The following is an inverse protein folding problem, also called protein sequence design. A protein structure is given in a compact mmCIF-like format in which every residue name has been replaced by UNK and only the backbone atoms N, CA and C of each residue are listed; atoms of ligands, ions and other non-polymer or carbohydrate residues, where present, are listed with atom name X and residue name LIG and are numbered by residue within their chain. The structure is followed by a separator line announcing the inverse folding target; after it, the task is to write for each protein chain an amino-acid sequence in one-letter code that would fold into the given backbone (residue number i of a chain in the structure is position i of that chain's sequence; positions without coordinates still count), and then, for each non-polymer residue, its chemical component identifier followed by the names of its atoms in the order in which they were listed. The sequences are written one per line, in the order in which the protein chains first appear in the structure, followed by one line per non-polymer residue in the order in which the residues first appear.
data_IF_504862258880
#
_entry.id   IF_504862258880
#
_cell.length_a   1.000
_cell.length_b   1.000
_cell.length_c   1.000
_cell.angle_alpha   90.00
_cell.angle_beta   90.00
_cell.angle_gamma   90.00
#
_symmetry.space_group_name_H-M   'P 1'
#
loop_
_entity.id
_entity.type
_entity.pdbx_description
1 polymer ?
#
# COMPACT_ATOMS: atom_id res chain seq x y z
N UNK A 1 -3.20 1.26 111.84
CA UNK A 1 -2.23 0.74 110.78
C UNK A 1 -3.01 1.33 109.51
N UNK A 2 -2.72 2.62 108.76
CA UNK A 2 -1.59 3.11 107.64
C UNK A 2 -1.70 1.95 106.47
N UNK A 3 -2.17 2.28 105.27
CA UNK A 3 -1.99 3.55 104.56
C UNK A 3 -2.54 3.18 102.88
N UNK A 4 -2.98 4.84 102.59
CA UNK A 4 -2.63 5.35 101.05
C UNK A 4 -3.43 4.36 99.74
N UNK A 5 -4.22 4.81 99.19
CA UNK A 5 -4.80 5.69 98.51
C UNK A 5 -3.36 6.34 97.78
N UNK A 6 -3.70 6.51 96.34
CA UNK A 6 -2.71 6.98 95.31
C UNK A 6 -1.92 5.64 93.74
N UNK A 7 -2.44 5.52 92.89
CA UNK A 7 -1.37 4.85 91.81
C UNK A 7 -2.30 5.00 90.43
N UNK A 8 -3.52 5.59 90.34
CA UNK A 8 -3.87 5.65 88.99
C UNK A 8 -3.50 6.86 88.20
N UNK A 9 -1.96 7.20 88.51
CA UNK A 9 -1.38 8.50 87.73
C UNK A 9 -0.31 8.18 87.10
N UNK A 10 0.44 6.57 87.25
CA UNK A 10 1.77 6.76 86.80
C UNK A 10 1.44 6.20 85.13
N UNK A 11 0.12 6.32 84.45
CA UNK A 11 0.35 5.42 82.96
C UNK A 11 0.49 6.54 81.98
N UNK A 12 0.15 8.06 82.11
CA UNK A 12 0.09 9.04 81.36
C UNK A 12 1.89 9.96 81.02
N UNK A 13 2.69 9.22 81.85
CA UNK A 13 4.47 9.98 81.17
C UNK A 13 5.37 8.66 80.77
N UNK A 14 4.97 7.87 80.55
CA UNK A 14 5.86 7.25 79.49
C UNK A 14 5.90 7.13 77.89
N UNK A 15 4.72 8.21 77.55
CA UNK A 15 4.55 8.63 75.79
C UNK A 15 5.21 10.41 75.83
N UNK A 16 5.57 10.73 76.83
CA UNK A 16 6.72 12.15 76.37
C UNK A 16 7.54 11.53 75.31
N UNK A 17 6.69 11.52 74.37
CA UNK A 17 8.50 11.32 72.46
C UNK A 17 9.03 12.79 72.77
N UNK A 18 10.46 12.13 72.85
CA UNK A 18 11.48 13.50 72.64
C UNK A 18 11.16 14.21 71.24
N UNK A 19 10.03 15.31 70.77
CA UNK A 19 10.21 15.87 70.16
C UNK A 19 11.88 16.33 69.67
N UNK A 20 12.58 15.33 68.69
CA UNK A 20 13.64 15.78 68.12
C UNK A 20 13.06 16.72 67.05
N UNK A 21 12.96 17.62 67.00
CA UNK A 21 13.29 18.22 65.56
C UNK A 21 14.15 18.02 64.14
N UNK A 22 14.25 17.87 63.14
CA UNK A 22 14.79 17.44 61.87
C UNK A 22 15.97 18.06 62.14
N UNK A 23 17.08 17.65 62.06
CA UNK A 23 18.26 18.47 61.40
C UNK A 23 18.18 18.83 59.71
N UNK A 24 19.09 20.08 59.94
CA UNK A 24 19.20 20.59 58.39
C UNK A 24 19.99 19.34 57.80
N UNK A 25 20.76 18.71 58.31
CA UNK A 25 21.58 17.39 57.73
C UNK A 25 20.46 16.34 57.20
N UNK A 26 19.83 16.02 57.78
CA UNK A 26 18.88 14.68 57.52
C UNK A 26 18.34 15.07 56.16
N UNK A 27 17.71 16.34 56.29
CA UNK A 27 16.63 16.90 55.22
C UNK A 27 17.28 17.06 54.28
N UNK A 28 18.27 17.64 54.35
CA UNK A 28 19.19 17.35 53.39
C UNK A 28 19.80 16.23 52.59
N UNK A 29 19.99 15.38 53.09
CA UNK A 29 20.26 13.85 52.81
C UNK A 29 19.13 12.93 51.92
N UNK A 30 17.43 13.54 52.79
CA UNK A 30 16.27 12.60 52.41
C UNK A 30 16.40 13.34 50.92
N UNK A 31 16.76 14.66 51.00
CA UNK A 31 15.98 15.36 49.42
C UNK A 31 17.29 15.11 48.36
N UNK A 32 18.59 14.68 48.84
CA UNK A 32 19.16 13.81 47.55
C UNK A 32 18.56 12.45 47.28
N UNK A 33 18.39 11.75 48.32
CA UNK A 33 18.03 10.78 48.50
C UNK A 33 16.82 10.46 47.45
N UNK A 34 15.85 11.13 47.96
CA UNK A 34 14.23 11.37 47.30
C UNK A 34 14.65 11.40 45.59
N UNK A 35 15.81 12.57 45.10
CA UNK A 35 15.78 13.15 44.05
C UNK A 35 16.18 12.32 42.97
N UNK A 36 17.58 11.09 43.94
CA UNK A 36 18.19 10.14 42.70
C UNK A 36 17.07 8.91 43.04
N UNK A 37 16.29 8.78 43.44
CA UNK A 37 15.22 7.77 43.12
C UNK A 37 14.58 8.05 42.23
N UNK A 38 13.70 9.56 42.31
CA UNK A 38 12.73 10.27 41.37
C UNK A 38 13.26 10.28 39.99
N UNK A 39 14.96 10.61 39.80
CA UNK A 39 15.15 10.23 38.10
C UNK A 39 15.09 9.32 37.72
N UNK A 40 15.28 8.22 38.73
CA UNK A 40 15.79 6.88 38.37
C UNK A 40 14.31 6.43 37.76
N UNK A 41 13.16 6.63 38.56
CA UNK A 41 11.93 6.58 38.10
C UNK A 41 11.22 7.34 36.89
N UNK A 42 11.75 8.69 36.70
CA UNK A 42 11.33 9.46 35.29
C UNK A 42 12.20 8.57 34.42
N UNK A 43 13.58 8.36 34.68
CA UNK A 43 14.19 7.83 33.33
C UNK A 43 13.50 6.57 32.48
N UNK A 44 13.27 5.64 33.92
CA UNK A 44 12.58 4.10 33.42
C UNK A 44 10.50 4.38 32.62
N UNK A 45 9.95 5.62 33.11
CA UNK A 45 9.23 6.19 32.58
C UNK A 45 9.36 6.58 31.02
N UNK A 46 10.30 7.16 30.69
CA UNK A 46 10.43 7.78 29.18
C UNK A 46 11.10 6.52 28.57
N UNK A 47 11.75 5.50 28.84
CA UNK A 47 11.85 4.39 28.48
C UNK A 47 10.73 3.73 27.80
N UNK A 48 9.91 3.47 28.66
CA UNK A 48 8.71 2.66 28.55
C UNK A 48 7.79 3.68 27.57
N UNK A 49 7.62 4.65 27.62
CA UNK A 49 7.00 5.35 26.62
C UNK A 49 7.68 5.53 25.26
N UNK A 50 8.99 5.52 25.28
CA UNK A 50 9.54 5.52 23.90
C UNK A 50 9.08 3.92 23.41
N UNK A 51 9.36 2.79 24.16
CA UNK A 51 8.86 1.61 23.61
C UNK A 51 7.51 1.32 23.22
N UNK A 52 6.59 1.67 23.86
CA UNK A 52 5.63 1.91 22.80
C UNK A 52 5.29 2.54 21.93
N UNK A 53 5.46 3.96 22.04
CA UNK A 53 5.55 4.70 20.27
C UNK A 53 6.30 3.77 19.39
N UNK A 54 7.32 3.28 19.48
CA UNK A 54 7.97 2.45 18.40
C UNK A 54 6.97 0.74 18.04
N UNK A 55 6.54 0.27 19.27
CA UNK A 55 5.32 -0.67 19.02
C UNK A 55 4.38 -0.42 18.47
N UNK A 56 3.58 0.54 18.71
CA UNK A 56 2.36 1.54 18.06
C UNK A 56 2.98 1.55 16.31
N UNK A 57 3.65 2.38 16.03
CA UNK A 57 4.50 3.31 14.98
C UNK A 57 4.88 1.44 14.21
N UNK A 58 5.52 0.53 14.58
CA UNK A 58 5.69 -0.78 14.15
C UNK A 58 4.42 -1.35 13.31
N UNK A 59 3.38 -1.99 14.79
CA UNK A 59 2.35 -2.40 13.88
C UNK A 59 1.23 -1.68 13.10
N UNK A 60 1.14 -0.28 13.25
CA UNK A 60 0.81 0.40 12.30
C UNK A 60 1.12 0.43 10.69
N UNK A 61 2.55 0.54 10.66
CA UNK A 61 3.20 -0.09 9.80
C UNK A 61 2.94 -0.91 8.77
N UNK A 62 3.06 -2.16 9.39
CA UNK A 62 2.72 -3.54 9.48
C UNK A 62 1.10 -3.52 9.07
N UNK A 63 0.24 -3.03 10.02
CA UNK A 63 -1.14 -3.37 9.20
C UNK A 63 -1.70 -2.28 8.12
N UNK A 64 -0.78 -1.38 7.83
CA UNK A 64 -1.37 -0.37 6.48
C UNK A 64 -0.55 -1.34 5.40
N UNK A 65 0.79 -1.53 5.51
CA UNK A 65 1.34 -2.44 4.56
C UNK A 65 0.36 -3.76 4.21
N UNK A 66 0.29 -4.51 5.29
CA UNK A 66 -0.79 -5.29 4.82
C UNK A 66 -2.16 -5.31 3.96
N UNK A 67 -2.78 -4.17 4.45
CA UNK A 67 -4.21 -3.99 3.90
C UNK A 67 -3.67 -3.29 2.13
N UNK A 68 -2.55 -2.66 2.15
CA UNK A 68 -1.46 -2.84 0.70
C UNK A 68 -1.50 -3.30 0.12
N UNK A 69 -1.08 -4.63 0.74
CA UNK A 69 -0.18 -5.82 -0.41
C UNK A 69 -1.65 -6.52 -0.77
N UNK A 70 -2.88 -6.52 0.76
CA UNK A 70 -3.87 -7.08 0.14
C UNK A 70 -5.06 -6.80 -0.93
N UNK A 71 -4.99 -5.34 -0.83
CA UNK A 71 -5.57 -4.34 -2.11
C UNK A 71 -5.34 -4.78 -3.20
N UNK A 72 -3.49 -4.63 -3.20
CA UNK A 72 -3.05 -5.04 -4.90
C UNK A 72 -3.45 -6.67 -5.47
N UNK A 73 -3.07 -7.11 -4.02
CA UNK A 73 -3.19 -8.89 -4.85
C UNK A 73 -4.22 -9.06 -5.04
N UNK A 74 -5.39 -7.97 -4.76
CA UNK A 74 -7.13 -8.66 -4.70
C UNK A 74 -6.95 -7.65 -6.65
N UNK A 75 -6.60 -7.31 -6.98
CA UNK A 75 -6.80 -6.00 -8.01
C UNK A 75 -5.79 -7.42 -9.44
N UNK A 76 -5.20 -7.59 -9.00
CA UNK A 76 -3.91 -8.56 -9.85
C UNK A 76 -4.36 -10.08 -9.97
N UNK A 77 -5.32 -10.21 -8.97
CA UNK A 77 -6.23 -11.64 -9.46
C UNK A 77 -7.06 -11.72 -10.70
N UNK A 78 -7.70 -10.54 -10.66
CA UNK A 78 -8.60 -10.17 -11.38
C UNK A 78 -7.82 -9.53 -12.75
N UNK A 79 -6.82 -9.37 -13.10
CA UNK A 79 -5.53 -9.05 -13.84
C UNK A 79 -6.19 -10.02 -15.40
N UNK A 80 -6.66 -9.72 -16.08
CA UNK A 80 -6.56 -10.58 -17.70
C UNK A 80 -5.72 -10.00 -18.66
N UNK A 81 -4.78 -8.90 -18.27
CA UNK A 81 -3.63 -8.85 -19.06
C UNK A 81 -2.10 -8.17 -18.21
N UNK A 82 -1.00 -8.69 -17.56
CA UNK A 82 -0.59 -8.05 -17.20
C UNK A 82 1.06 -7.46 -18.32
N UNK A 83 1.63 -6.04 -18.12
CA UNK A 83 2.74 -5.51 -18.59
C UNK A 83 4.57 -5.87 -17.67
N UNK A 84 5.01 -6.55 -18.43
CA UNK A 84 6.52 -6.30 -18.28
C UNK A 84 6.79 -4.85 -18.15
N UNK A 85 6.63 -4.07 -19.10
CA UNK A 85 6.72 -3.02 -19.35
C UNK A 85 5.87 -1.88 -18.66
N UNK A 86 5.29 -1.33 -17.67
CA UNK A 86 4.40 -0.34 -17.20
C UNK A 86 4.54 0.70 -18.07
N UNK A 87 5.94 0.95 -18.13
CA UNK A 87 6.03 2.40 -19.05
C UNK A 87 5.42 2.71 -20.68
N UNK A 88 5.42 1.58 -21.20
CA UNK A 88 4.86 1.31 -22.50
C UNK A 88 3.13 1.63 -22.35
N UNK A 89 2.57 1.84 -21.47
CA UNK A 89 1.48 1.94 -21.18
C UNK A 89 1.31 3.75 -20.57
N UNK A 90 1.89 3.65 -19.73
CA UNK A 90 2.12 5.34 -18.97
C UNK A 90 2.63 6.11 -19.32
N UNK A 91 3.33 6.18 -20.62
CA UNK A 91 4.39 7.39 -21.63
C UNK A 91 3.00 7.88 -21.72
N UNK A 92 1.83 7.42 -22.11
CA UNK A 92 0.71 7.67 -23.08
C UNK A 92 -0.75 8.41 -22.29
N UNK A 93 -0.13 8.32 -20.99
CA UNK A 93 -1.56 9.29 -20.41
C UNK A 93 -0.41 10.49 -19.72
N UNK A 94 -0.66 11.75 -20.18
CA UNK A 94 -0.09 12.86 -19.66
C UNK A 94 -0.85 13.00 -17.49
N UNK A 95 -2.03 12.72 -17.19
CA UNK A 95 -2.50 12.86 -16.23
C UNK A 95 -1.99 12.04 -14.89
N UNK A 96 -1.05 10.85 -15.24
CA UNK A 96 -0.52 9.97 -14.35
C UNK A 96 -0.10 10.92 -13.43
N UNK A 97 0.09 10.90 -11.63
CA UNK A 97 0.98 10.95 -10.56
C UNK A 97 1.62 10.54 -11.01
N UNK A 98 2.91 11.92 -10.49
CA UNK A 98 4.26 11.52 -10.61
C UNK A 98 4.88 10.29 -9.97
N UNK A 99 5.63 9.51 -10.38
CA UNK A 99 5.90 8.33 -9.68
C UNK A 99 6.54 7.52 -10.60
N UNK A 100 7.48 6.30 -10.25
CA UNK A 100 8.03 5.69 -10.95
C UNK A 100 6.79 4.46 -10.69
N UNK A 101 6.52 3.60 -12.13
CA UNK A 101 5.24 2.70 -12.67
C UNK A 101 5.81 1.46 -11.86
N UNK A 102 4.92 0.99 -10.98
CA UNK A 102 5.74 -0.84 -10.60
C UNK A 102 5.24 -1.12 -11.18
N UNK A 103 3.93 -1.52 -11.15
CA UNK A 103 2.68 -2.58 -12.17
C UNK A 103 1.72 -2.00 -12.89
N UNK A 104 1.21 -2.60 -13.66
CA UNK A 104 0.41 -1.90 -14.96
C UNK A 104 -0.29 -3.66 -15.58
N UNK A 105 -1.60 -2.94 -15.50
CA UNK A 105 -2.46 -4.34 -15.99
C UNK A 105 -3.72 -4.05 -16.17
N UNK A 106 -4.75 -4.53 -17.03
CA UNK A 106 -5.96 -4.75 -17.42
C UNK A 106 -6.39 -5.74 -16.56
N UNK A 107 -7.63 -5.41 -16.14
CA UNK A 107 -8.72 -6.26 -15.13
C UNK A 107 -9.61 -5.92 -15.91
N UNK A 108 -10.89 -7.00 -15.55
CA UNK A 108 -12.30 -7.06 -15.56
C UNK A 108 -13.14 -6.07 -14.70
N UNK A 109 -13.33 -5.05 -14.65
CA UNK A 109 -14.37 -4.52 -13.49
C UNK A 109 -15.88 -5.03 -14.15
N UNK A 110 -16.72 -5.55 -13.02
CA UNK A 110 -17.97 -5.77 -12.52
C UNK A 110 -18.79 -4.97 -12.48
N UNK A 111 -19.95 -4.54 -13.42
CA UNK A 111 -20.62 -3.25 -13.47
C UNK A 111 -21.43 -3.45 -11.94
N UNK A 112 -21.83 -2.45 -11.56
CA UNK A 112 -22.37 -2.13 -9.95
C UNK A 112 -23.85 -3.13 -10.60
N UNK A 113 -25.20 -2.57 -9.20
CA UNK A 113 -26.07 -2.99 -9.62
C UNK A 113 -27.01 -1.36 -9.93
N UNK A 114 -26.40 -0.49 -9.70
CA UNK A 114 -26.82 1.34 -9.56
C UNK A 114 -26.68 1.49 -11.29
N UNK A 115 -25.36 0.87 -11.98
CA UNK A 115 -25.27 1.38 -13.33
C UNK A 115 -25.82 0.67 -14.08
N UNK A 116 -25.85 -0.78 -14.17
CA UNK A 116 -26.43 -1.79 -14.32
C UNK A 116 -28.09 -1.02 -14.60
N UNK A 117 -29.10 -0.74 -13.32
CA UNK A 117 -30.32 -0.47 -13.97
C UNK A 117 -30.32 1.28 -14.29
N UNK A 118 -29.00 1.81 -14.92
CA UNK A 118 -28.70 3.03 -15.03
C UNK A 118 -28.64 3.09 -16.82
N UNK A 119 -28.61 2.11 -17.18
CA UNK A 119 -28.56 1.55 -18.75
C UNK A 119 -30.18 0.97 -18.63
N UNK A 120 -31.15 2.17 -19.35
CA UNK A 120 -32.23 1.65 -20.36
C UNK A 120 -31.95 0.97 -20.97
N UNK A 121 -33.75 0.88 -21.67
CA UNK A 121 -33.77 -0.40 -22.77
C UNK A 121 -32.48 0.22 -23.95
N UNK A 122 -31.65 -0.37 -24.58
CA UNK A 122 -30.74 -0.14 -25.45
C UNK A 122 -31.27 0.46 -26.25
N UNK A 123 -32.58 -0.13 -27.31
CA UNK A 123 -33.06 0.05 -28.54
C UNK A 123 -33.83 1.58 -28.35
N UNK A 124 -33.82 1.91 -26.69
CA UNK A 124 -34.68 3.19 -26.89
C UNK A 124 -33.84 4.22 -26.52
N UNK A 125 -32.66 3.97 -25.91
CA UNK A 125 -31.39 4.69 -24.97
C UNK A 125 -30.51 5.34 -26.12
N UNK A 126 -30.28 4.50 -27.07
CA UNK A 126 -28.88 4.17 -28.18
C UNK A 126 -29.54 4.09 -29.72
N UNK A 127 -28.35 4.45 -30.77
CA UNK A 127 -28.83 4.32 -31.89
C UNK A 127 -27.48 3.71 -32.59
N UNK A 128 -27.57 2.76 -33.48
CA UNK A 128 -26.19 2.38 -34.62
C UNK A 128 -24.88 2.00 -34.11
N UNK A 129 -24.08 1.97 -33.78
CA UNK A 129 -22.76 1.96 -32.98
C UNK A 129 -22.78 1.77 -31.01
N UNK A 130 -23.34 2.53 -31.03
CA UNK A 130 -23.63 2.79 -29.42
C UNK A 130 -25.03 1.53 -28.77
N UNK A 131 -25.99 1.33 -29.77
CA UNK A 131 -26.73 0.40 -29.07
C UNK A 131 -26.26 -1.22 -29.22
N UNK A 132 -25.41 -1.27 -30.21
CA UNK A 132 -24.74 -2.62 -30.39
C UNK A 132 -23.59 -2.62 -28.87
N UNK A 133 -22.70 -1.60 -28.43
CA UNK A 133 -22.27 -1.37 -27.17
C UNK A 133 -23.00 -1.91 -26.08
N UNK A 134 -23.76 -1.13 -25.83
CA UNK A 134 -24.89 -0.99 -25.44
C UNK A 134 -25.36 -2.74 -24.51
N UNK A 135 -25.82 -3.11 -25.99
CA UNK A 135 -26.48 -4.87 -26.09
C UNK A 135 -25.35 -5.71 -25.32
N UNK A 136 -23.75 -5.65 -25.91
CA UNK A 136 -22.80 -5.61 -25.56
C UNK A 136 -22.47 -5.88 -24.16
N UNK A 137 -22.80 -4.59 -23.23
CA UNK A 137 -22.41 -4.45 -22.36
C UNK A 137 -23.23 -5.11 -21.30
N UNK A 138 -24.84 -5.28 -21.56
CA UNK A 138 -25.55 -6.10 -20.92
C UNK A 138 -25.39 -7.20 -20.93
N UNK A 139 -24.43 -7.84 -22.15
CA UNK A 139 -24.58 -9.08 -21.86
C UNK A 139 -23.03 -9.55 -21.03
N UNK A 140 -22.53 -8.78 -20.98
CA UNK A 140 -21.06 -8.77 -20.65
C UNK A 140 -21.05 -8.91 -19.13
N UNK A 141 -21.80 -7.67 -18.60
CA UNK A 141 -22.12 -7.47 -17.08
C UNK A 141 -20.29 -6.61 -16.61
N UNK A 142 -19.57 -6.49 -17.86
CA UNK A 142 -17.97 -5.85 -17.27
C UNK A 142 -17.65 -5.11 -18.25
N UNK A 143 -16.53 -4.26 -17.72
CA UNK A 143 -15.67 -3.61 -19.09
C UNK A 143 -13.94 -3.76 -18.36
N UNK A 144 -13.40 -3.34 -19.24
CA UNK A 144 -11.68 -3.42 -19.13
C UNK A 144 -11.28 -2.10 -18.55
N UNK A 145 -10.47 -2.22 -17.46
CA UNK A 145 -10.30 -1.20 -16.63
C UNK A 145 -8.54 -1.11 -16.56
N UNK A 146 -7.49 -0.65 -16.73
CA UNK A 146 -6.27 -0.43 -16.80
C UNK A 146 -6.41 0.30 -15.34
N UNK A 147 -5.23 -0.68 -14.81
CA UNK A 147 -5.04 -0.07 -13.21
C UNK A 147 -3.19 -0.10 -12.95
N UNK A 148 -2.81 1.00 -12.87
CA UNK A 148 -1.55 1.85 -12.61
C UNK A 148 -0.76 1.24 -10.91
N UNK A 149 -0.06 0.77 -10.47
CA UNK A 149 0.58 0.75 -9.13
C UNK A 149 2.09 1.53 -9.53
N UNK A 150 2.07 3.21 -8.80
CA UNK A 150 3.03 3.86 -9.39
C UNK A 150 3.56 4.19 -7.48
N UNK A 151 5.12 4.49 -7.38
CA UNK A 151 5.80 4.05 -6.31
C UNK A 151 6.39 6.26 -6.64
N UNK A 152 6.16 7.01 -5.47
CA UNK A 152 6.59 8.27 -4.89
C UNK A 152 7.36 8.58 -3.86
N UNK A 153 8.01 9.23 -4.26
CA UNK A 153 9.22 10.01 -3.14
C UNK A 153 8.41 10.91 -2.30
N UNK A 154 8.16 10.53 -1.36
CA UNK A 154 7.50 11.83 -0.17
C UNK A 154 8.40 13.18 -0.05
N UNK A 155 7.83 14.05 -0.58
CA UNK A 155 8.59 15.59 -0.29
C UNK A 155 8.69 15.56 1.67
N UNK A 156 9.75 16.86 2.01
CA UNK A 156 9.31 16.99 3.43
C UNK A 156 8.34 18.26 3.69
N UNK A 157 7.89 18.91 2.68
CA UNK A 157 6.43 19.96 2.49
C UNK A 157 5.42 19.03 1.99
N UNK A 158 5.08 17.54 2.04
CA UNK A 158 4.26 16.92 1.99
C UNK A 158 3.01 16.69 3.14
N UNK A 159 1.55 16.46 2.99
CA UNK A 159 0.66 16.12 4.09
C UNK A 159 1.64 14.53 4.70
N UNK A 160 2.22 14.06 3.78
CA UNK A 160 2.85 12.57 3.42
C UNK A 160 3.87 12.26 4.59
N UNK A 161 3.36 11.87 5.69
CA UNK A 161 5.01 11.72 6.72
C UNK A 161 5.94 10.61 6.40
N UNK A 162 5.95 9.20 5.57
CA UNK A 162 6.47 8.33 5.37
C UNK A 162 7.66 8.94 4.13
N UNK A 163 8.65 7.91 4.01
CA UNK A 163 9.27 8.31 3.16
C UNK A 163 8.74 8.37 1.46
N UNK A 164 8.15 7.27 1.29
CA UNK A 164 7.21 7.28 0.02
C UNK A 164 6.22 6.31 0.31
N UNK A 165 5.06 6.49 -0.90
CA UNK A 165 3.95 6.41 -0.87
C UNK A 165 3.38 5.71 -2.22
N UNK A 166 2.99 4.66 -1.94
CA UNK A 166 1.91 3.87 -3.61
C UNK A 166 0.73 4.67 -3.36
N UNK A 167 0.63 4.85 -5.11
CA UNK A 167 -0.28 5.27 -5.75
C UNK A 167 -1.27 4.29 -6.41
N UNK A 168 -2.22 4.17 -6.38
CA UNK A 168 -2.94 3.30 -7.04
C UNK A 168 -4.08 4.51 -8.80
N UNK A 169 -3.51 4.23 -9.02
CA UNK A 169 -4.18 4.68 -10.51
C UNK A 169 -4.81 4.08 -11.47
N UNK A 170 -6.17 4.81 -11.72
CA UNK A 170 -7.42 3.47 -12.28
C UNK A 170 -7.76 4.36 -13.47
N UNK A 171 -8.04 4.07 -14.72
CA UNK A 171 -9.24 3.80 -16.15
C UNK A 171 -9.92 3.07 -15.96
N UNK A 172 -11.29 3.95 -15.95
CA UNK A 172 -12.21 3.32 -16.46
C UNK A 172 -12.53 3.16 -17.82
N UNK A 173 -13.62 2.25 -18.34
CA UNK A 173 -14.00 2.23 -19.39
C UNK A 173 -15.16 3.86 -19.89
N UNK A 174 -15.63 4.19 -18.75
CA UNK A 174 -17.12 4.92 -18.71
C UNK A 174 -16.46 6.28 -18.09
N UNK A 175 -16.87 7.33 -18.64
CA UNK A 175 -17.18 8.37 -17.34
C UNK A 175 -18.62 8.52 -16.45
N UNK A 176 -19.52 8.04 -17.89
CA UNK A 176 -20.69 7.69 -17.50
C UNK A 176 -21.43 6.48 -18.14
N UNK A 177 -21.75 5.75 -17.59
CA UNK A 177 -22.36 4.44 -17.65
C UNK A 177 -23.81 4.72 -18.60
N UNK A 178 -24.82 5.31 -17.75
CA UNK A 178 -25.61 5.72 -18.38
C UNK A 178 -26.50 6.52 -19.44
N UNK A 179 -24.94 7.15 -20.13
CA UNK A 179 -24.56 7.62 -21.24
C UNK A 179 -24.04 6.94 -22.25
N UNK A 180 -23.24 5.91 -21.68
CA UNK A 180 -22.03 5.20 -22.23
C UNK A 180 -20.97 6.44 -23.03
N UNK A 181 -20.78 7.02 -22.30
CA UNK A 181 -19.66 8.44 -22.06
C UNK A 181 -18.39 7.91 -21.93
N UNK A 182 -17.36 7.13 -23.15
CA UNK A 182 -16.18 6.96 -22.67
C UNK A 182 -15.41 7.97 -21.92
N UNK A 183 -14.78 7.40 -21.16
CA UNK A 183 -13.51 8.77 -20.81
C UNK A 183 -12.19 9.04 -21.93
N UNK A 184 -12.04 10.05 -21.65
CA UNK A 184 -10.96 10.84 -22.35
C UNK A 184 -9.66 9.67 -22.08
N UNK A 185 -8.77 9.51 -23.05
CA UNK A 185 -7.65 8.71 -23.46
C UNK A 185 -7.66 7.09 -23.18
N UNK A 186 -9.38 6.47 -22.65
CA UNK A 186 -9.67 5.36 -22.75
C UNK A 186 -9.84 5.11 -24.49
N UNK A 187 -8.96 4.14 -24.54
CA UNK A 187 -9.01 2.98 -25.74
C UNK A 187 -9.55 1.69 -25.89
N UNK A 188 -10.56 1.06 -26.25
CA UNK A 188 -10.83 -0.55 -25.49
C UNK A 188 -9.71 -0.98 -26.27
N UNK A 189 -8.96 -2.48 -25.58
CA UNK A 189 -8.18 -3.52 -25.72
C UNK A 189 -8.44 -4.29 -26.89
N UNK A 190 -9.78 -4.27 -27.47
CA UNK A 190 -10.61 -5.18 -28.16
C UNK A 190 -11.57 -4.82 -29.36
N UNK A 191 -10.95 -3.62 -29.84
CA UNK A 191 -11.71 -2.74 -30.97
C UNK A 191 -10.62 -2.05 -31.93
N UNK A 192 -10.79 -1.68 -32.69
CA UNK A 192 -9.65 -1.28 -34.12
C UNK A 192 -8.88 0.29 -33.30
N UNK A 193 -7.89 0.03 -34.33
CA UNK A 193 -6.74 0.87 -33.12
C UNK A 193 -6.55 2.56 -34.02
N UNK A 194 -6.88 3.34 -32.65
CA UNK A 194 -7.37 4.73 -32.91
C UNK A 194 -6.30 5.36 -33.61
N UNK A 195 -5.20 5.02 -33.91
CA UNK A 195 -4.58 5.86 -34.62
C UNK A 195 -4.03 4.81 -36.49
N UNK A 196 -4.35 3.32 -36.35
CA UNK A 196 -4.02 2.48 -37.11
C UNK A 196 -5.12 1.97 -37.85
N UNK A 197 -5.52 2.06 -38.85
CA UNK A 197 -6.85 1.20 -39.40
C UNK A 197 -6.44 0.32 -40.14
N UNK A 198 -7.76 -0.19 -39.76
CA UNK A 198 -6.81 -2.05 -40.28
C UNK A 198 -6.74 -2.63 -38.90
N UNK A 199 -6.19 -2.17 -37.88
CA UNK A 199 -5.19 -2.92 -36.77
C UNK A 199 -5.91 -2.98 -35.73
N UNK A 200 -5.83 -3.90 -34.50
CA UNK A 200 -6.78 -3.45 -33.40
C UNK A 200 -5.94 -3.31 -32.67
N UNK A 201 -6.69 -2.70 -31.26
CA UNK A 201 -5.91 -2.20 -30.45
C UNK A 201 -6.21 -3.23 -29.75
N UNK A 202 -4.78 -4.03 -29.15
CA UNK A 202 -4.79 -5.03 -28.30
C UNK A 202 -4.10 -4.52 -27.27
N UNK A 203 -4.14 -5.40 -25.85
CA UNK A 203 -3.59 -5.58 -24.55
C UNK A 203 -2.54 -4.87 -24.90
N UNK A 204 -1.18 -6.05 -25.58
CA UNK A 204 -0.31 -5.75 -25.65
C UNK A 204 0.61 -4.77 -26.45
N UNK A 205 -0.46 -4.02 -27.25
CA UNK A 205 -0.35 -2.53 -28.17
C UNK A 205 -0.92 -1.86 -28.10
N UNK A 206 -1.53 -1.96 -26.89
CA UNK A 206 -2.51 -0.83 -26.34
C UNK A 206 -2.19 1.03 -26.46
N UNK A 207 -3.12 1.54 -27.18
CA UNK A 207 -2.86 2.87 -27.41
C UNK A 207 -4.14 3.38 -27.12
N UNK A 208 -3.60 4.86 -26.39
CA UNK A 208 -4.75 5.64 -25.68
C UNK A 208 -5.09 6.24 -26.99
N UNK A 209 -6.60 6.47 -26.75
CA UNK A 209 -7.52 8.07 -27.70
C UNK A 209 -6.81 9.14 -27.59
N UNK A 210 -7.07 10.09 -28.56
CA UNK A 210 -6.28 11.45 -28.63
C UNK A 210 -6.41 12.24 -27.79
N UNK A 211 -6.77 11.96 -26.45
CA UNK A 211 -6.48 12.62 -25.56
C UNK A 211 -5.89 12.13 -24.18
N UNK A 212 -4.97 13.20 -24.35
CA UNK A 212 -3.48 12.56 -22.96
C UNK A 212 -4.24 12.84 -21.63
N UNK A 213 -5.08 13.73 -21.53
CA UNK A 213 -5.54 14.00 -20.21
C UNK A 213 -7.27 13.12 -19.76
N UNK A 214 -6.76 12.07 -19.40
CA UNK A 214 -7.73 10.66 -19.05
C UNK A 214 -8.84 10.70 -18.02
N UNK A 215 -9.07 11.93 -16.90
CA UNK A 215 -9.53 12.33 -16.18
C UNK A 215 -9.73 10.87 -15.42
N UNK A 216 -8.50 10.24 -15.07
CA UNK A 216 -8.38 9.03 -14.48
C UNK A 216 -8.61 9.04 -13.01
N UNK A 217 -8.48 8.52 -12.18
CA UNK A 217 -8.79 8.29 -10.49
C UNK A 217 -7.95 7.66 -9.97
N UNK A 218 -6.88 8.61 -9.09
CA UNK A 218 -5.69 8.37 -8.60
C UNK A 218 -5.60 8.37 -7.22
N UNK A 219 -5.31 7.29 -5.57
CA UNK A 219 -5.72 7.36 -4.47
C UNK A 219 -4.29 6.59 -4.00
N UNK A 220 -3.75 7.65 -2.82
CA UNK A 220 -2.97 6.88 -2.28
C UNK A 220 -3.11 5.62 -1.01
N UNK A 221 -2.40 4.42 -1.58
CA UNK A 221 -3.01 3.24 -0.91
C UNK A 221 -1.96 3.33 0.54
N UNK A 222 -1.00 3.27 0.77
CA UNK A 222 -0.22 3.63 1.80
C UNK A 222 1.28 4.70 1.74
N UNK A 223 1.43 4.83 2.80
CA UNK A 223 2.62 6.23 2.98
C UNK A 223 3.61 5.81 3.35
N UNK A 224 3.62 4.69 4.68
CA UNK A 224 4.81 4.44 5.07
C UNK A 224 6.07 3.03 4.33
N UNK A 225 5.81 3.74 2.76
CA UNK A 225 6.74 2.55 2.11
C UNK A 225 8.32 3.39 2.07
N UNK A 226 8.88 2.58 2.64
CA UNK A 226 11.09 2.92 2.38
C UNK A 226 11.46 3.38 1.04
N UNK A 227 12.09 4.18 0.85
CA UNK A 227 12.25 4.72 -0.29
C UNK A 227 12.86 3.80 -1.54
N UNK A 228 12.30 4.42 -2.69
CA UNK A 228 12.70 3.57 -4.44
C UNK A 228 14.21 2.94 -4.46
N UNK A 229 14.92 4.07 -3.82
CA UNK A 229 16.76 4.16 -3.85
C UNK A 229 17.03 3.63 -2.76
N UNK A 230 16.18 3.25 -1.52
CA UNK A 230 16.87 2.51 -0.26
C UNK A 230 17.77 1.51 -0.72
N UNK A 231 18.43 1.34 -0.18
CA UNK A 231 19.33 -0.33 0.17
C UNK A 231 18.92 -1.05 0.36
N UNK A 232 18.52 -2.15 -0.37
CA UNK A 232 17.89 -3.41 0.11
C UNK A 232 18.62 -4.03 0.72
N UNK A 233 17.99 -4.70 1.76
CA UNK A 233 18.36 -5.64 3.13
C UNK A 233 19.25 -6.69 2.38
N UNK A 234 20.05 -6.94 2.90
CA UNK A 234 21.02 -7.95 2.08
C UNK A 234 20.19 -9.47 1.78
N UNK A 235 19.27 -9.52 2.39
CA UNK A 235 18.20 -10.72 1.96
C UNK A 235 17.24 -10.60 1.38
N UNK A 236 17.04 -9.21 0.55
CA UNK A 236 15.93 -8.83 -0.55
C UNK A 236 16.38 -9.91 -1.31
N UNK A 237 15.09 -10.76 -1.66
CA UNK A 237 15.52 -11.82 -2.46
C UNK A 237 15.20 -10.92 -3.92
N UNK A 238 16.22 -11.40 -4.94
CA UNK A 238 15.57 -11.11 -6.41
C UNK A 238 14.30 -11.78 -6.90
N UNK A 239 14.22 -11.80 -8.23
CA UNK A 239 13.27 -12.49 -8.80
C UNK A 239 13.77 -14.04 -8.68
N UNK A 240 12.94 -15.14 -8.93
CA UNK A 240 13.38 -16.51 -8.28
C UNK A 240 14.25 -16.90 -9.41
N UNK A 241 13.62 -16.76 -10.42
CA UNK A 241 14.42 -17.28 -11.82
C UNK A 241 14.66 -15.87 -12.67
N UNK A 242 15.54 -16.61 -13.53
CA UNK A 242 15.54 -16.18 -15.34
C UNK A 242 14.08 -15.92 -15.98
N UNK A 243 13.10 -16.49 -15.45
CA UNK A 243 11.67 -16.70 -16.21
C UNK A 243 10.94 -15.39 -15.65
N UNK A 244 11.32 -14.81 -14.44
CA UNK A 244 10.95 -13.55 -13.90
C UNK A 244 11.75 -12.42 -14.41
N UNK A 245 10.71 -11.55 -15.29
CA UNK A 245 11.07 -10.01 -15.03
C UNK A 245 10.82 -8.67 -13.97
N UNK A 246 12.04 -8.45 -13.37
CA UNK A 246 11.80 -7.68 -12.39
C UNK A 246 11.33 -6.10 -12.92
N UNK A 247 10.28 -5.41 -12.38
CA UNK A 247 10.01 -4.01 -12.40
C UNK A 247 9.98 -3.70 -11.35
N UNK A 248 10.74 -2.22 -11.20
CA UNK A 248 11.60 -1.38 -12.02
C UNK A 248 12.69 -2.46 -12.65
N UNK A 249 13.06 -2.39 -13.74
CA UNK A 249 14.54 -3.98 -14.01
C UNK A 249 15.75 -3.38 -13.76
N UNK A 250 15.89 -1.82 -13.33
CA UNK A 250 16.78 -1.33 -12.29
C UNK A 250 16.52 -1.14 -10.78
N UNK A 251 17.48 -2.07 -10.13
CA UNK A 251 17.25 -2.36 -8.76
C UNK A 251 17.56 -0.89 -8.28
N UNK A 252 18.08 -0.15 -8.53
CA UNK A 252 18.24 1.08 -7.95
C UNK A 252 17.13 1.76 -7.94
N UNK A 253 16.22 1.84 -8.63
CA UNK A 253 14.65 2.93 -8.74
C UNK A 253 13.58 1.60 -8.26
N UNK A 254 13.85 1.00 -7.41
CA UNK A 254 12.60 0.11 -6.99
C UNK A 254 13.25 -0.50 -5.77
N UNK A 255 13.42 -0.42 -4.81
CA UNK A 255 13.72 -1.63 -3.92
C UNK A 255 13.22 -1.84 -2.97
N UNK A 256 12.46 -1.12 -2.69
CA UNK A 256 11.39 -1.18 -1.26
C UNK A 256 9.36 -1.42 -1.90
N UNK A 257 9.28 -0.83 -2.76
CA UNK A 257 8.33 -1.53 -3.95
C UNK A 257 8.72 -2.00 -5.35
N UNK A 258 8.64 -3.14 -5.84
CA UNK A 258 9.07 -4.26 -6.92
C UNK A 258 7.89 -5.11 -7.18
N UNK A 259 7.81 -5.86 -8.26
CA UNK A 259 7.71 -6.90 -8.80
C UNK A 259 8.00 -7.52 -9.46
N UNK A 260 8.06 -8.84 -9.42
CA UNK A 260 8.13 -10.08 -10.22
C UNK A 260 7.42 -10.65 -11.01
N UNK A 261 7.47 -10.72 -12.67
CA UNK A 261 6.05 -10.83 -13.50
C UNK A 261 7.04 -11.76 -14.45
N UNK A 262 6.20 -13.26 -14.08
CA UNK A 262 6.80 -13.98 -15.35
C UNK A 262 6.60 -13.70 -16.30
N UNK A 263 7.83 -13.49 -17.12
CA UNK A 263 7.62 -13.38 -18.80
C UNK A 263 7.37 -14.33 -19.73
N UNK A 264 6.30 -14.37 -20.70
CA UNK A 264 6.45 -15.11 -21.47
C UNK A 264 7.63 -15.11 -22.46
N UNK A 265 7.76 -16.75 -22.53
CA UNK A 265 9.08 -16.60 -23.28
C UNK A 265 8.87 -16.41 -24.85
N UNK A 266 9.60 -15.16 -25.03
CA UNK A 266 9.57 -14.73 -26.62
C UNK A 266 9.82 -15.56 -27.75
N UNK A 267 10.40 -16.73 -27.23
CA UNK A 267 10.17 -18.10 -28.15
C UNK A 267 9.47 -19.32 -27.96
N UNK A 268 8.51 -19.13 -26.99
CA UNK A 268 7.28 -19.79 -26.62
C UNK A 268 5.86 -19.71 -28.18
N UNK A 269 6.61 -20.30 -29.41
CA UNK A 269 6.01 -20.46 -30.43
C UNK A 269 3.93 -20.98 -29.75
N UNK A 270 3.74 -21.42 -28.70
CA UNK A 270 2.23 -21.48 -28.26
C UNK A 270 1.89 -20.50 -27.54
N UNK A 271 0.67 -20.29 -27.78
CA UNK A 271 0.06 -19.07 -27.33
C UNK A 271 -0.68 -19.23 -25.63
N UNK A 272 -0.50 -20.61 -25.46
CA UNK A 272 -0.94 -21.41 -24.20
C UNK A 272 0.08 -20.49 -22.79
N UNK A 273 1.20 -20.53 -22.98
CA UNK A 273 1.71 -20.34 -21.91
C UNK A 273 1.70 -18.69 -21.69
N UNK A 274 1.04 -18.11 -22.62
CA UNK A 274 0.63 -16.52 -22.09
C UNK A 274 -0.57 -16.32 -21.58
N UNK A 275 -1.12 -17.44 -21.13
CA UNK A 275 -2.51 -17.29 -20.36
C UNK A 275 -2.34 -17.72 -18.80
N UNK A 276 -1.18 -17.84 -18.17
CA UNK A 276 -1.03 -17.79 -16.41
C UNK A 276 0.22 -17.47 -16.46
N UNK A 277 0.19 -16.06 -16.07
CA UNK A 277 1.52 -15.12 -15.74
C UNK A 277 1.07 -15.52 -14.16
N UNK A 278 2.26 -15.61 -13.46
CA UNK A 278 2.43 -15.52 -12.30
C UNK A 278 2.86 -13.91 -11.94
N UNK A 279 2.90 -13.42 -10.82
CA UNK A 279 3.83 -12.19 -10.22
C UNK A 279 4.17 -12.37 -8.69
N UNK A 280 5.09 -11.66 -8.27
CA UNK A 280 5.81 -11.76 -7.56
C UNK A 280 5.70 -10.09 -6.79
N UNK A 281 5.19 -9.94 -5.91
CA UNK A 281 4.99 -8.62 -5.46
C UNK A 281 5.98 -8.00 -3.79
N UNK A 282 6.58 -7.65 -4.01
CA UNK A 282 7.32 -7.28 -2.72
C UNK A 282 7.61 -5.90 -2.20
N UNK A 283 6.97 -5.63 -0.68
CA UNK A 283 6.99 -4.43 -0.42
C UNK A 283 7.13 -4.43 0.94
N UNK A 284 8.13 -3.68 0.96
CA UNK A 284 9.07 -2.88 2.35
C UNK A 284 8.76 -1.51 2.78
N UNK A 285 8.30 -1.71 3.99
CA UNK A 285 7.79 -0.49 4.89
C UNK A 285 8.90 0.57 5.47
N UNK A 286 8.55 1.29 6.13
CA UNK A 286 9.13 2.25 6.94
C UNK A 286 8.91 2.73 7.98
N UNK A 287 9.09 2.22 9.28
CA UNK A 287 8.24 2.94 10.81
C UNK A 287 9.34 3.95 11.42
N UNK A 288 10.08 4.25 10.55
CA UNK A 288 11.01 5.48 11.30
C UNK A 288 10.86 6.47 10.99
N UNK A 289 10.48 6.60 9.88
CA UNK A 289 10.80 8.05 9.34
C UNK A 289 9.77 8.73 9.69
N UNK A 290 9.44 10.10 9.57
CA UNK A 290 8.64 10.80 10.15
C UNK A 290 7.63 11.38 11.63
N UNK A 291 8.20 10.27 12.31
CA UNK A 291 7.55 9.84 13.95
C UNK A 291 8.68 10.70 14.93
N UNK A 292 8.66 11.58 15.73
CA UNK A 292 9.34 12.45 16.36
C UNK A 292 9.38 11.34 17.61
N UNK A 293 11.04 10.98 18.46
CA UNK A 293 11.19 10.87 19.79
C UNK A 293 11.27 9.38 19.40
N UNK A 294 11.59 8.86 18.30
CA UNK A 294 12.29 7.03 18.06
C UNK A 294 13.63 7.02 18.39
N UNK A 295 14.46 6.74 19.24
CA UNK A 295 15.70 7.08 19.45
C UNK A 295 16.54 5.55 18.37
N UNK A 296 17.68 5.68 18.07
CA UNK A 296 18.70 4.96 17.57
C UNK A 296 19.06 3.86 18.25
N UNK A 297 17.87 2.85 18.80
CA UNK A 297 18.61 1.81 19.72
C UNK A 297 17.86 0.67 19.64
N UNK A 298 18.00 0.10 18.01
CA UNK A 298 18.14 -0.97 17.39
C UNK A 298 18.48 -1.40 16.50
N UNK A 299 18.77 -2.62 15.98
CA UNK A 299 19.26 -2.72 14.20
C UNK A 299 18.13 -2.27 13.52
N UNK A 300 18.79 -2.22 12.46
CA UNK A 300 18.07 -1.33 11.10
C UNK A 300 16.55 -2.26 10.56
N UNK A 301 17.02 -3.22 10.83
CA UNK A 301 15.64 -4.55 10.20
C UNK A 301 14.82 -4.58 10.93
N UNK A 302 14.75 -4.59 12.61
CA UNK A 302 13.48 -4.36 13.34
C UNK A 302 12.16 -3.28 12.78
N UNK A 303 12.89 -2.44 12.11
CA UNK A 303 12.24 -1.00 11.41
C UNK A 303 11.77 -1.14 10.09
N UNK A 304 11.85 -2.06 9.19
CA UNK A 304 11.87 -1.88 7.79
C UNK A 304 10.82 -3.34 7.22
N UNK A 305 9.33 -3.54 8.19
CA UNK A 305 9.04 -4.62 7.66
C UNK A 305 8.83 -4.85 6.23
N UNK A 306 8.65 -6.27 5.75
CA UNK A 306 8.75 -6.71 4.64
C UNK A 306 7.79 -7.75 4.18
N UNK A 307 7.13 -7.55 3.12
CA UNK A 307 6.06 -8.37 2.91
C UNK A 307 6.37 -9.06 1.54
N UNK A 308 6.05 -10.08 0.99
CA UNK A 308 6.04 -10.71 0.07
C UNK A 308 4.85 -11.57 -0.38
N UNK A 309 3.91 -11.37 -1.20
CA UNK A 309 3.10 -12.41 -1.91
C UNK A 309 3.39 -12.97 -3.58
N UNK A 310 2.46 -13.76 -3.62
CA UNK A 310 2.65 -14.77 -5.08
C UNK A 310 1.65 -14.47 -5.46
N UNK A 311 0.78 -14.06 -6.75
CA UNK A 311 -0.14 -14.23 -7.72
C UNK A 311 -0.22 -15.07 -8.74
N UNK A 312 -1.33 -16.05 -8.74
CA UNK A 312 -1.36 -16.70 -9.64
C UNK A 312 -2.57 -15.78 -10.46
N UNK A 313 -2.20 -15.75 -12.04
CA UNK A 313 -3.33 -14.63 -12.68
C UNK A 313 -4.19 -15.95 -13.02
N UNK A 314 -5.27 -15.82 -13.08
CA UNK A 314 -6.39 -16.46 -13.61
C UNK A 314 -7.13 -16.10 -15.03
N UNK A 315 -6.57 -14.67 -15.71
CA UNK A 315 -7.41 -14.20 -17.26
C UNK A 315 -8.00 -15.21 -17.78
N UNK A 316 -8.45 -15.57 -18.51
CA UNK A 316 -8.48 -16.65 -19.33
C UNK A 316 -9.34 -15.80 -20.71
N UNK A 317 -8.25 -15.07 -21.92
CA UNK A 317 -8.04 -14.54 -23.32
C UNK A 317 -8.36 -15.52 -23.92
N UNK A 318 -9.40 -16.15 -24.88
CA UNK A 318 -9.43 -16.83 -26.14
C UNK A 318 -8.59 -18.49 -25.73
N UNK A 319 -9.04 -19.02 -24.87
CA UNK A 319 -8.63 -20.68 -25.32
C UNK A 319 -9.67 -21.42 -26.43
N UNK A 320 -8.85 -21.18 -27.37
CA UNK A 320 -9.15 -22.06 -28.55
C UNK A 320 -8.77 -23.56 -27.97
N UNK A 321 -10.08 -24.37 -27.76
CA UNK A 321 -9.93 -25.76 -27.37
C UNK A 321 -9.55 -26.25 -28.25
N UNK A 322 -8.42 -27.17 -28.36
CA UNK A 322 -7.12 -27.97 -29.64
C UNK A 322 -8.19 -28.76 -30.27
N UNK A 323 -8.60 -28.82 -31.38
CA UNK A 323 -9.18 -29.57 -32.19
C UNK A 323 -8.14 -31.32 -33.00
N UNK A 324 -8.23 -31.26 -31.76
CA UNK A 324 -7.37 -33.02 -32.57
C UNK A 324 -8.65 -33.59 -33.56
#
# INVERSE_FOLDING_TARGET
MVSRRLGFHLYHHLLRGKRAGFTLLEVLVSLIIASIVVSGLLYLVVELLQINRREEALTETQTNMQRAMTYITRDAQEAVFVYSTPTTVTSQLDDLPAGEPILAFWRLEPLDSDDYAGIGDCSTAFSGTEEEECNTLKVRHSTYNLVVYLQQDNAASDIWQGPSRIIRYELPKYADVSNLTTRDGYADPTTEHPTQSGETNSFSNWTADNSVNTDGFSAVLVDYVDLATATPPSDLANCPSSAYERIPSTPADGNSFFVCVRGTDPDAEDAIDRLNQDLIVYLRGNATTGRPGLINTYSEEGRLPTLQAQILIRGILNKQPNTN
#
